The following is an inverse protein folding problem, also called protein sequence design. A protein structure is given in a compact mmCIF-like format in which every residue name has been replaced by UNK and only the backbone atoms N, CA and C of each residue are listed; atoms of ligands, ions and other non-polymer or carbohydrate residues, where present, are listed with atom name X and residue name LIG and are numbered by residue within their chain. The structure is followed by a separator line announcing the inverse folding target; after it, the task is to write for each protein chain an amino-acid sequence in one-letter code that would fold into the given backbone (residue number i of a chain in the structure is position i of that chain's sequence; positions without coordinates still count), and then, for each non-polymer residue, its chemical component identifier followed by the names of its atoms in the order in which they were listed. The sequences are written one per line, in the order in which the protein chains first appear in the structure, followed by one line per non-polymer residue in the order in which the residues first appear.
data_IF_940565760046
#
_entry.id   IF_940565760046
#
_cell.length_a   1.000
_cell.length_b   1.000
_cell.length_c   1.000
_cell.angle_alpha   90.00
_cell.angle_beta   90.00
_cell.angle_gamma   90.00
#
_symmetry.space_group_name_H-M   'P 1'
#
loop_
_entity.id
_entity.type
_entity.pdbx_description
1 polymer ?
#
# COMPACT_ATOMS: atom_id res chain seq x y z
N UNK A 1 20.42 2.13 -9.24
CA UNK A 1 19.85 1.91 -9.09
C UNK A 1 19.75 0.94 -9.04
N UNK A 2 19.94 1.13 -9.38
CA UNK A 2 19.24 0.20 -8.68
C UNK A 2 18.85 -0.08 -7.61
N UNK A 3 18.89 0.09 -6.60
CA UNK A 3 18.93 -0.51 -5.94
C UNK A 3 18.13 -1.27 -5.60
N UNK A 4 16.94 -1.47 -5.64
CA UNK A 4 16.56 -2.95 -5.96
C UNK A 4 16.86 -3.72 -6.64
N UNK A 5 17.87 -3.42 -7.08
CA UNK A 5 18.49 -4.37 -8.09
C UNK A 5 19.18 -5.20 -7.06
N UNK A 6 19.95 -4.84 -6.18
CA UNK A 6 20.40 -5.61 -5.36
C UNK A 6 19.32 -6.73 -4.40
N UNK A 7 18.19 -6.47 -5.32
CA UNK A 7 17.63 -8.08 -4.29
C UNK A 7 17.26 -8.78 -5.45
N UNK A 8 18.24 -8.80 -6.37
CA UNK A 8 18.32 -9.74 -7.52
C UNK A 8 18.03 -11.43 -6.46
N UNK A 9 18.46 -11.02 -5.21
CA UNK A 9 18.62 -12.90 -5.00
C UNK A 9 17.33 -12.91 -4.14
N UNK A 10 16.26 -11.65 -4.18
CA UNK A 10 15.08 -11.81 -3.73
C UNK A 10 14.33 -11.88 -4.23
N UNK A 11 12.71 -13.00 -4.47
CA UNK A 11 12.14 -13.59 -5.05
C UNK A 11 11.14 -12.42 -5.30
N UNK A 12 10.75 -11.71 -4.52
CA UNK A 12 9.84 -10.52 -4.81
C UNK A 12 10.43 -9.14 -5.17
N UNK A 13 9.87 -8.22 -5.93
CA UNK A 13 10.24 -7.22 -5.80
C UNK A 13 9.20 -6.65 -4.94
N UNK A 14 10.28 -5.70 -4.60
CA UNK A 14 9.74 -4.72 -3.13
C UNK A 14 9.95 -2.99 -3.23
N UNK A 15 8.53 -2.77 -2.86
CA UNK A 15 8.50 -0.98 -3.02
C UNK A 15 7.24 -0.56 -1.96
N UNK A 16 7.31 0.69 -1.69
CA UNK A 16 6.09 1.16 -0.95
C UNK A 16 5.22 1.77 -2.09
N UNK A 17 4.20 1.87 -1.82
CA UNK A 17 2.90 2.24 -2.70
C UNK A 17 1.90 3.15 -2.35
N UNK A 18 1.23 3.32 -2.81
CA UNK A 18 0.02 3.91 -2.58
C UNK A 18 -0.85 2.95 -3.71
N UNK A 19 -2.17 2.50 -2.81
CA UNK A 19 -2.65 1.40 -3.65
C UNK A 19 -4.64 1.98 -3.55
N UNK A 20 -4.61 1.73 -4.54
CA UNK A 20 -6.10 2.19 -4.73
C UNK A 20 -6.78 1.08 -5.36
N UNK A 21 -8.24 0.52 -4.48
CA UNK A 21 -8.74 -0.69 -4.51
C UNK A 21 -10.10 -0.71 -4.86
N UNK A 22 -10.94 -1.72 -5.64
CA UNK A 22 -11.68 -1.27 -6.43
C UNK A 22 -12.81 -1.11 -5.48
N UNK A 23 -13.02 -1.11 -4.11
CA UNK A 23 -13.53 -1.00 -3.05
C UNK A 23 -13.70 0.76 -2.65
N UNK A 24 -12.87 1.26 -3.34
CA UNK A 24 -12.73 2.67 -3.27
C UNK A 24 -11.97 3.67 -1.91
N UNK A 25 -11.11 2.08 -1.07
CA UNK A 25 -9.95 2.13 -0.40
C UNK A 25 -8.98 2.65 -0.81
N UNK A 26 -8.09 3.72 -0.19
CA UNK A 26 -6.72 4.01 -0.80
C UNK A 26 -5.81 3.60 0.29
N UNK A 27 -4.89 2.63 0.20
CA UNK A 27 -4.09 2.38 1.22
C UNK A 27 -2.57 2.68 1.09
N UNK A 28 -1.68 2.66 2.01
CA UNK A 28 -0.25 3.07 1.98
C UNK A 28 0.70 1.50 2.45
N UNK A 29 0.95 1.09 1.66
CA UNK A 29 1.76 -0.30 2.22
C UNK A 29 3.01 -0.68 1.16
N UNK A 30 3.39 -1.41 1.97
CA UNK A 30 5.18 -2.20 1.40
C UNK A 30 4.27 -3.32 0.23
N UNK A 31 4.30 -3.05 -0.63
CA UNK A 31 4.29 -3.96 -1.55
C UNK A 31 5.60 -4.83 -2.00
N UNK A 32 4.74 -6.38 -2.45
CA UNK A 32 5.79 -7.17 -2.87
C UNK A 32 4.72 -8.06 -4.28
N UNK A 33 5.77 -7.94 -5.08
CA UNK A 33 4.87 -8.74 -6.07
C UNK A 33 5.83 -9.97 -6.35
N UNK A 34 5.05 -11.16 -6.09
CA UNK A 34 5.42 -12.52 -6.92
C UNK A 34 5.95 -13.04 -7.96
N UNK A 35 7.20 -13.38 -8.35
CA UNK A 35 7.64 -13.26 -9.35
C UNK A 35 6.62 -14.51 -10.62
N UNK A 36 6.55 -15.24 -10.02
CA UNK A 36 5.49 -16.57 -10.46
C UNK A 36 4.22 -16.17 -10.48
N UNK A 37 3.65 -15.36 -9.90
CA UNK A 37 1.86 -15.23 -9.74
C UNK A 37 1.61 -14.28 -9.98
N UNK A 38 1.26 -13.86 -11.21
CA UNK A 38 0.64 -12.33 -11.18
C UNK A 38 -0.62 -12.09 -11.09
N UNK A 39 -1.06 -13.30 -10.66
CA UNK A 39 -2.51 -13.00 -9.99
C UNK A 39 -2.65 -12.73 -8.08
N UNK A 40 -1.42 -12.41 -7.61
CA UNK A 40 -1.67 -12.38 -6.32
C UNK A 40 -0.33 -10.95 -6.11
N UNK A 41 -1.13 -10.26 -4.89
CA UNK A 41 0.22 -9.43 -4.85
C UNK A 41 -0.07 -9.42 -2.57
N UNK A 42 1.33 -8.74 -2.39
CA UNK A 42 1.80 -9.44 -0.94
C UNK A 42 1.46 -7.42 -0.21
N UNK A 43 0.46 -7.30 0.41
CA UNK A 43 0.83 -5.78 1.01
C UNK A 43 1.20 -6.11 2.94
N UNK A 44 2.34 -5.93 3.09
CA UNK A 44 3.48 -5.38 4.48
C UNK A 44 2.67 -4.50 4.84
N UNK A 45 2.29 -4.35 6.01
CA UNK A 45 2.24 -3.32 6.97
C UNK A 45 1.28 -2.31 6.02
N UNK A 46 -0.12 -2.61 5.83
CA UNK A 46 -1.05 -1.67 4.70
C UNK A 46 -1.86 -0.72 5.96
N UNK A 47 -1.71 0.61 5.65
CA UNK A 47 -2.24 1.29 6.44
C UNK A 47 -3.23 2.20 5.30
N UNK A 48 -4.22 2.37 6.34
CA UNK A 48 -5.38 3.42 5.99
C UNK A 48 -4.91 5.13 5.89
N UNK A 49 -5.77 5.84 4.93
CA UNK A 49 -5.46 6.91 5.26
C UNK A 49 -6.79 8.29 5.48
N UNK A 50 -7.31 8.67 6.18
CA UNK A 50 -8.23 9.22 6.16
C UNK A 50 -7.52 10.87 6.39
N UNK A 51 -8.93 11.77 6.08
CA UNK A 51 -8.97 13.06 6.29
C UNK A 51 -9.71 13.24 7.33
N UNK A 52 -9.38 14.22 8.69
CA UNK A 52 -9.70 14.88 9.42
C UNK A 52 -10.15 16.10 9.09
N UNK A 53 -11.66 15.82 9.12
CA UNK A 53 -12.48 17.74 8.40
C UNK A 53 -13.10 18.61 9.55
N UNK A 54 -12.59 19.82 9.59
CA UNK A 54 -13.56 20.59 10.83
C UNK A 54 -15.38 20.16 10.78
N UNK A 55 -15.53 20.29 11.55
CA UNK A 55 -17.17 20.70 11.30
C UNK A 55 -17.28 21.45 10.34
N UNK A 56 -18.41 21.21 9.60
CA UNK A 56 -18.59 22.01 8.59
C UNK A 56 -18.04 21.57 7.32
N UNK A 57 -17.08 20.89 6.96
CA UNK A 57 -16.56 20.65 5.60
C UNK A 57 -15.51 21.22 5.79
N UNK A 58 -15.11 21.87 4.34
CA UNK A 58 -14.30 22.61 3.58
C UNK A 58 -12.86 21.93 4.15
N UNK A 59 -12.00 22.86 4.52
CA UNK A 59 -10.23 22.25 3.80
C UNK A 59 -9.73 20.88 4.91
N UNK A 60 -9.65 20.34 4.80
CA UNK A 60 -8.99 19.24 5.80
C UNK A 60 -7.96 19.56 6.98
N UNK A 61 -8.19 19.19 7.70
CA UNK A 61 -7.46 19.72 9.05
C UNK A 61 -6.08 19.04 9.05
N UNK A 62 -6.14 17.65 8.62
CA UNK A 62 -4.78 17.00 8.41
C UNK A 62 -5.50 15.49 8.05
N UNK A 63 -4.33 14.50 8.14
CA UNK A 63 -4.93 13.23 8.37
C UNK A 63 -4.03 12.44 9.16
N UNK A 64 -5.27 10.83 9.26
CA UNK A 64 -4.95 10.00 10.10
C UNK A 64 -4.48 8.64 9.68
N UNK A 65 -3.41 7.80 10.18
CA UNK A 65 -3.18 6.96 9.49
C UNK A 65 -3.69 5.80 10.63
N UNK A 66 -4.70 4.44 9.90
CA UNK A 66 -4.77 3.74 10.75
C UNK A 66 -4.55 2.15 10.14
N UNK A 67 -4.15 0.87 11.12
CA UNK A 67 -3.70 -0.23 10.55
C UNK A 67 -4.88 -0.66 9.07
N UNK A 68 -4.87 -1.25 8.02
CA UNK A 68 -5.90 -1.42 7.18
C UNK A 68 -6.81 -2.30 7.63
N UNK A 69 -6.44 -3.53 8.58
CA UNK A 69 -7.06 -4.58 9.62
C UNK A 69 -7.10 -4.32 10.64
N UNK A 70 -7.90 -3.98 11.32
CA UNK A 70 -7.95 -3.79 13.09
C UNK A 70 -8.03 -5.01 13.89
N UNK A 71 -8.54 -6.40 13.45
CA UNK A 71 -9.10 -7.01 14.39
C UNK A 71 -7.88 -8.79 14.06
N UNK A 72 -7.24 -7.74 13.51
CA UNK A 72 -5.85 -9.39 13.59
C UNK A 72 -4.76 -8.47 13.62
N UNK A 73 -4.05 -9.46 14.24
CA UNK A 73 -2.13 -8.72 15.05
C UNK A 73 -1.38 -9.21 13.33
N UNK A 74 -2.43 -9.82 12.59
CA UNK A 74 -1.28 -9.73 11.26
C UNK A 74 -0.73 -8.62 10.81
N UNK A 75 0.33 -8.45 10.21
CA UNK A 75 0.73 -7.20 9.38
C UNK A 75 0.64 -7.92 7.85
N UNK A 76 0.67 -9.22 7.51
CA UNK A 76 1.17 -9.28 5.99
C UNK A 76 0.09 -9.77 5.36
N UNK A 77 -0.58 -9.12 4.34
CA UNK A 77 -1.94 -10.15 3.64
C UNK A 77 -1.87 -10.35 2.00
N UNK A 78 -2.36 -11.30 1.65
CA UNK A 78 -2.14 -11.26 -0.12
C UNK A 78 -3.68 -11.19 -0.26
N UNK A 79 -3.50 -10.15 -1.49
CA UNK A 79 -4.36 -9.61 -2.25
C UNK A 79 -4.65 -10.34 -3.69
N UNK A 80 -5.87 -10.34 -3.73
CA UNK A 80 -5.98 -10.82 -5.34
C UNK A 80 -5.60 -9.32 -6.25
N UNK A 81 -4.85 -9.54 -6.94
CA UNK A 81 -4.90 -8.51 -8.38
C UNK A 81 -5.70 -7.36 -8.86
N UNK A 82 -7.02 -8.38 -9.08
CA UNK A 82 -8.00 -8.01 -9.56
C UNK A 82 -8.89 -7.07 -8.42
N UNK A 83 -8.39 -7.10 -7.25
CA UNK A 83 -8.98 -6.30 -6.20
C UNK A 83 -8.52 -4.50 -6.47
N UNK A 84 -7.76 -4.57 -7.45
CA UNK A 84 -6.81 -3.24 -7.51
C UNK A 84 -6.91 -2.67 -8.68
N UNK A 85 -7.32 -0.92 -8.52
CA UNK A 85 -7.59 -0.45 -9.20
C UNK A 85 -6.34 0.26 -9.89
N UNK A 86 -5.05 0.68 -9.43
CA UNK A 86 -4.05 1.25 -9.67
C UNK A 86 -3.17 1.14 -8.31
N UNK A 87 -1.98 1.45 -8.26
CA UNK A 87 -0.33 1.01 -7.53
C UNK A 87 0.26 2.20 -8.01
N UNK A 88 0.43 3.34 -7.53
CA UNK A 88 1.45 4.19 -7.44
C UNK A 88 2.65 3.91 -6.31
N UNK A 89 3.80 3.84 -7.45
CA UNK A 89 5.25 3.67 -6.52
C UNK A 89 5.42 4.77 -5.87
N UNK A 90 5.64 5.03 -4.50
CA UNK A 90 6.37 5.79 -4.04
C UNK A 90 7.71 6.01 -4.18
N UNK A 91 8.13 7.07 -4.63
CA UNK A 91 10.06 7.33 -4.17
C UNK A 91 10.29 8.34 -2.89
N UNK A 92 11.16 7.20 -2.26
CA UNK A 92 12.21 7.71 -1.15
C UNK A 92 12.54 9.06 -1.49
N UNK A 93 13.05 9.40 -2.61
CA UNK A 93 14.00 10.71 -3.16
C UNK A 93 12.88 11.87 -2.71
N UNK A 94 11.53 11.62 -2.85
CA UNK A 94 10.45 12.92 -2.59
C UNK A 94 9.90 12.74 -1.25
N UNK A 95 10.16 12.01 -0.33
CA UNK A 95 10.00 12.05 1.01
C UNK A 95 10.79 12.63 1.89
#
# INVERSE_FOLDING_TARGET
MTSFKSSSDNPYDEFIAAVKLVSGEEILSMVMVIADDDDKIIFDNPIICEEIRSRGGGVPMGYKFEPWMRLTDEDVFIVDMDRIITISELSLIHI
#
